data_IF_099814959251
#
_entry.id   IF_099814959251
#
_cell.length_a   1.000
_cell.length_b   1.000
_cell.length_c   1.000
_cell.angle_alpha   90.00
_cell.angle_beta   90.00
_cell.angle_gamma   90.00
#
_symmetry.space_group_name_H-M   'P 1'
#
loop_
_entity.id
_entity.type
_entity.pdbx_description
1 polymer ?
#
# COMPACT_ATOMS: atom_id res chain seq x y z
N UNK A 1 -7.94 -5.57 0.90
CA UNK A 1 -6.71 -6.38 1.03
C UNK A 1 -6.25 -7.14 0.17
N UNK A 2 -5.55 -7.41 -0.62
CA UNK A 2 -4.76 -8.75 -1.59
C UNK A 2 -3.90 -9.20 -0.41
N UNK A 3 -4.21 -10.80 0.17
CA UNK A 3 -2.92 -11.34 0.46
C UNK A 3 -2.85 -12.58 -0.08
N UNK A 4 -1.87 -13.30 -0.52
CA UNK A 4 -1.70 -14.85 -1.15
C UNK A 4 -0.23 -15.25 -0.46
N UNK A 5 0.01 -16.67 0.01
CA UNK A 5 0.99 -17.27 0.11
C UNK A 5 1.16 -18.48 -0.49
N UNK A 6 0.33 -18.79 -1.09
CA UNK A 6 0.47 -20.06 -2.22
C UNK A 6 1.35 -19.69 -3.89
N UNK A 7 2.37 -20.25 -3.70
CA UNK A 7 3.06 -19.92 -4.53
C UNK A 7 3.01 -20.60 -6.07
N UNK A 8 2.31 -21.73 -6.07
CA UNK A 8 1.93 -22.77 -6.92
C UNK A 8 1.43 -22.27 -7.91
N UNK A 9 0.85 -20.83 -8.04
CA UNK A 9 0.34 -21.28 -9.75
C UNK A 9 0.73 -19.56 -9.59
N UNK A 10 0.76 -18.63 -10.62
CA UNK A 10 0.37 -17.34 -11.11
C UNK A 10 -0.32 -16.71 -10.30
N UNK A 11 0.11 -15.46 -10.18
CA UNK A 11 -0.71 -14.40 -9.38
C UNK A 11 -0.27 -12.76 -10.30
N UNK A 12 -0.89 -12.00 -9.87
CA UNK A 12 -1.26 -10.92 -10.62
C UNK A 12 -1.78 -10.01 -9.25
N UNK A 13 -1.51 -9.00 -8.92
CA UNK A 13 -2.19 -8.12 -8.03
C UNK A 13 -2.07 -6.64 -8.16
N UNK A 14 -3.42 -5.61 -8.25
CA UNK A 14 -3.00 -4.79 -9.14
C UNK A 14 -3.73 -3.74 -8.04
N UNK A 15 -3.10 -2.61 -8.24
CA UNK A 15 -3.88 -1.33 -8.08
C UNK A 15 -3.64 0.10 -8.93
N UNK A 16 -4.94 -0.05 -9.65
CA UNK A 16 -5.02 1.37 -10.15
C UNK A 16 -5.52 2.34 -9.60
N UNK A 17 -5.40 3.85 -10.35
CA UNK A 17 -5.78 5.04 -9.58
C UNK A 17 -5.08 5.72 -8.66
N UNK A 18 -4.31 5.62 -8.29
CA UNK A 18 -3.51 6.39 -6.95
C UNK A 18 -3.79 7.94 -6.94
N UNK A 19 -4.43 8.24 -6.65
CA UNK A 19 -4.50 9.99 -6.92
C UNK A 19 -4.70 10.73 -5.46
N UNK A 20 -3.23 10.19 -4.54
CA UNK A 20 -3.01 10.85 -3.24
C UNK A 20 -3.17 9.01 -2.46
N UNK A 21 -3.69 8.18 -2.79
CA UNK A 21 -3.85 6.76 -2.19
C UNK A 21 -2.08 6.60 -1.42
N UNK A 22 -1.96 5.97 -0.75
CA UNK A 22 -1.02 4.80 -0.35
C UNK A 22 -1.14 3.37 -0.43
N UNK A 23 0.06 2.98 -0.90
CA UNK A 23 -0.12 1.66 -1.15
C UNK A 23 1.22 1.03 -0.18
N UNK A 24 0.98 0.29 0.25
CA UNK A 24 2.04 -0.13 1.60
C UNK A 24 1.87 -2.34 0.86
N UNK A 25 3.31 -2.54 0.67
CA UNK A 25 3.43 -3.67 -0.34
C UNK A 25 4.41 -4.30 0.62
N UNK A 26 4.03 -5.97 1.28
CA UNK A 26 5.18 -6.80 1.89
C UNK A 26 5.30 -7.90 1.15
N UNK A 27 6.47 -8.09 0.62
CA UNK A 27 6.97 -9.08 -0.58
C UNK A 27 8.10 -10.32 0.42
N UNK A 28 7.84 -11.25 0.77
CA UNK A 28 8.72 -12.62 0.48
C UNK A 28 8.47 -13.85 -0.42
N UNK A 29 9.32 -14.29 0.14
CA UNK A 29 9.31 -16.24 -0.36
C UNK A 29 7.93 -16.76 0.02
N UNK A 30 7.58 -16.29 0.93
CA UNK A 30 6.55 -17.19 1.53
C UNK A 30 4.60 -16.34 2.23
N UNK A 31 4.76 -15.19 0.78
CA UNK A 31 3.75 -14.53 1.31
C UNK A 31 4.11 -12.86 1.04
N UNK A 32 2.69 -12.70 0.31
CA UNK A 32 2.66 -11.33 -0.27
C UNK A 32 1.46 -10.68 0.21
N UNK A 33 1.72 -9.61 0.58
CA UNK A 33 0.62 -8.32 1.15
C UNK A 33 0.34 -7.70 0.68
N UNK A 34 -0.67 -7.05 -0.10
CA UNK A 34 -0.46 -5.34 -0.53
C UNK A 34 -1.83 -4.70 -0.07
N UNK A 35 -1.77 -3.82 0.69
CA UNK A 35 -2.40 -2.78 1.32
C UNK A 35 -2.59 -1.65 0.34
N UNK A 36 -3.88 -0.92 -0.06
CA UNK A 36 -4.02 0.30 -0.42
C UNK A 36 -5.09 1.15 0.47
N UNK A 37 -4.63 2.18 0.91
CA UNK A 37 -4.96 3.27 1.57
C UNK A 37 -5.36 4.56 1.05
N UNK A 38 -6.75 5.24 0.89
CA UNK A 38 -7.05 6.01 0.24
C UNK A 38 -7.07 7.02 1.15
N UNK A 39 -6.36 8.44 0.17
CA UNK A 39 -6.29 9.74 0.81
C UNK A 39 -8.02 9.89 1.59
N UNK A 40 -8.57 10.06 1.04
CA UNK A 40 -9.96 10.64 1.68
C UNK A 40 -10.88 9.53 2.76
N UNK A 41 -9.95 8.48 2.77
CA UNK A 41 -10.67 7.27 4.28
C UNK A 41 -9.49 7.25 5.07
N UNK A 42 -8.42 7.68 4.91
CA UNK A 42 -7.09 7.06 5.56
C UNK A 42 -6.55 8.24 6.17
N UNK A 43 -6.42 9.34 5.24
CA UNK A 43 -5.34 10.66 6.14
C UNK A 43 -6.00 11.76 6.21
N UNK A 44 -6.88 12.09 4.95
CA UNK A 44 -7.63 13.61 5.28
C UNK A 44 -9.09 12.86 4.62
N UNK A 45 -9.80 12.73 6.10
CA UNK A 45 -10.83 11.89 5.57
C UNK A 45 -12.76 12.90 5.35
N UNK A 46 -12.99 12.19 4.50
CA UNK A 46 -13.99 12.90 3.99
C UNK A 46 -15.52 12.92 4.86
N UNK A 47 -16.38 13.57 5.25
CA UNK A 47 -17.21 14.06 5.70
C UNK A 47 -17.87 12.52 5.72
N UNK A 48 -18.40 11.70 5.04
CA UNK A 48 -18.95 10.87 5.00
C UNK A 48 -18.15 9.45 5.09
N UNK A 49 -17.04 9.65 5.50
CA UNK A 49 -16.39 8.22 6.28
C UNK A 49 -16.21 8.32 7.39
N UNK A 50 -16.56 8.91 7.99
CA UNK A 50 -16.02 9.24 9.51
C UNK A 50 -17.46 8.81 10.32
N UNK A 51 -17.43 8.16 11.13
CA UNK A 51 -18.55 7.34 11.97
C UNK A 51 -19.21 8.62 13.16
N UNK A 52 -20.57 8.50 13.18
CA UNK A 52 -21.51 9.71 14.32
C UNK A 52 -20.78 8.73 15.79
N UNK A 53 -20.73 9.64 16.29
CA UNK A 53 -20.03 9.19 17.87
C UNK A 53 -21.56 9.28 18.73
N UNK A 54 -21.16 8.92 20.12
CA UNK A 54 -22.51 9.21 21.15
C UNK A 54 -22.84 10.54 21.66
N UNK A 55 -22.19 11.62 21.69
CA UNK A 55 -22.01 12.74 21.52
C UNK A 55 -22.30 13.64 20.46
N UNK A 56 -22.86 12.94 19.54
CA UNK A 56 -23.92 13.48 18.19
C UNK A 56 -22.54 14.66 17.15
N UNK A 57 -21.62 13.98 17.86
CA UNK A 57 -19.93 14.55 16.96
C UNK A 57 -19.81 13.44 15.97
N UNK A 58 -18.99 13.62 14.94
CA UNK A 58 -18.46 12.88 14.35
C UNK A 58 -17.08 12.21 14.53
N UNK A 59 -16.69 11.08 14.31
CA UNK A 59 -14.94 10.62 14.42
C UNK A 59 -14.06 11.69 14.07
N UNK A 60 -13.08 12.22 14.52
CA UNK A 60 -11.65 12.84 14.32
C UNK A 60 -10.99 12.53 12.87
N UNK A 61 -9.70 13.03 12.65
CA UNK A 61 -8.86 12.55 11.64
C UNK A 61 -8.46 11.15 12.32
N UNK A 62 -7.88 11.55 13.48
CA UNK A 62 -7.29 10.52 14.62
C UNK A 62 -7.85 9.15 14.34
N UNK A 63 -9.14 9.43 15.05
CA UNK A 63 -10.20 8.67 15.02
C UNK A 63 -10.28 7.64 13.90
N UNK A 64 -10.49 8.38 12.41
CA UNK A 64 -10.55 7.41 11.28
C UNK A 64 -9.37 6.73 11.29
N UNK A 65 -7.96 7.31 11.71
CA UNK A 65 -6.87 6.69 10.99
C UNK A 65 -6.81 5.45 11.93
N UNK A 66 -7.03 5.25 13.19
CA UNK A 66 -7.21 4.64 14.09
C UNK A 66 -7.71 3.04 13.93
N UNK A 67 -9.02 3.37 13.25
CA UNK A 67 -10.04 2.69 12.81
C UNK A 67 -9.50 1.81 11.55
N UNK A 68 -9.11 3.15 10.44
CA UNK A 68 -9.16 2.54 9.17
C UNK A 68 -7.89 2.05 8.55
N UNK A 69 -6.88 2.36 9.66
CA UNK A 69 -5.30 1.76 8.96
C UNK A 69 -4.70 1.39 10.52
N UNK A 70 -4.77 1.36 11.38
CA UNK A 70 -3.83 0.92 12.22
C UNK A 70 -4.64 -0.53 13.01
N UNK A 71 -6.03 -0.22 13.34
CA UNK A 71 -6.69 -1.19 13.45
C UNK A 71 -7.07 -2.08 11.94
N UNK A 72 -6.90 -1.71 11.15
CA UNK A 72 -6.93 -2.30 10.19
C UNK A 72 -6.00 -2.93 9.65
N UNK A 73 -4.70 -2.44 10.43
CA UNK A 73 -3.32 -3.67 9.87
C UNK A 73 -3.16 -4.49 11.00
N UNK A 74 -3.53 -3.78 12.24
CA UNK A 74 -3.40 -4.87 13.18
C UNK A 74 -4.69 -6.13 13.18
N UNK A 75 -5.26 -5.95 12.99
CA UNK A 75 -6.77 -6.48 13.59
C UNK A 75 -7.62 -6.90 12.21
N UNK A 76 -7.09 -6.32 11.03
CA UNK A 76 -8.41 -6.44 9.78
C UNK A 76 -9.69 -5.59 9.86
N UNK A 77 -10.23 -5.70 8.80
CA UNK A 77 -11.33 -5.27 8.75
C UNK A 77 -12.36 -5.91 8.29
N UNK A 78 -13.54 -6.43 8.23
CA UNK A 78 -14.66 -7.17 8.35
C UNK A 78 -15.86 -6.32 7.59
N UNK A 79 -16.35 -6.09 7.05
CA UNK A 79 -17.91 -5.80 6.60
C UNK A 79 -18.62 -6.71 6.78
N UNK A 80 -19.81 -6.28 7.50
CA UNK A 80 -20.74 -7.40 7.66
C UNK A 80 -21.77 -8.10 6.54
N UNK A 81 -21.82 -8.97 6.45
CA UNK A 81 -22.43 -10.04 5.12
C UNK A 81 -21.36 -10.51 3.98
N UNK A 82 -19.66 -9.18 4.27
CA UNK A 82 -19.13 -10.20 3.35
C UNK A 82 -18.24 -11.71 3.64
N UNK A 83 -18.64 -12.53 3.01
CA UNK A 83 -17.51 -13.86 3.36
C UNK A 83 -16.05 -13.69 3.62
N UNK A 84 -15.48 -12.08 3.41
CA UNK A 84 -14.12 -11.92 3.01
C UNK A 84 -13.90 -10.35 3.41
N UNK A 85 -12.51 -10.56 4.68
CA UNK A 85 -12.65 -8.99 4.51
C UNK A 85 -11.86 -8.37 3.80
N UNK A 86 -12.41 -6.96 4.23
CA UNK A 86 -12.13 -5.66 2.91
C UNK A 86 -10.79 -5.54 3.56
N UNK A 87 -10.33 -5.68 4.48
CA UNK A 87 -8.53 -5.82 5.35
C UNK A 87 -8.48 -7.50 5.81
N UNK A 88 -7.18 -7.84 5.74
CA UNK A 88 -6.90 -8.65 6.38
C UNK A 88 -5.95 -8.40 7.55
N UNK A 89 -5.56 -9.01 8.86
CA UNK A 89 -4.88 -8.36 9.90
C UNK A 89 -3.77 -9.13 9.37
N UNK A 90 -2.16 -8.21 9.53
CA UNK A 90 -0.99 -8.15 9.23
C UNK A 90 -0.59 -9.04 10.51
N UNK A 91 -1.36 -8.82 11.91
CA UNK A 91 -0.85 -9.98 12.91
C UNK A 91 -1.25 -10.87 12.51
N UNK A 92 -2.18 -11.84 11.94
CA UNK A 92 -2.56 -12.99 11.63
C UNK A 92 -1.32 -13.47 10.83
N UNK A 93 -1.34 -12.82 9.45
CA UNK A 93 -0.22 -12.94 8.46
C UNK A 93 0.92 -12.83 8.63
N UNK A 94 1.74 -12.15 9.85
CA UNK A 94 2.87 -11.91 9.58
C UNK A 94 3.90 -13.38 10.62
N UNK A 95 3.49 -14.80 10.98
CA UNK A 95 3.57 -16.30 10.91
C UNK A 95 4.22 -16.16 9.45
N UNK A 96 3.63 -15.29 7.96
CA UNK A 96 3.65 -16.51 6.94
C UNK A 96 4.55 -15.34 6.67
N UNK A 97 5.68 -14.46 6.91
CA UNK A 97 6.44 -13.31 6.36
C UNK A 97 7.98 -13.80 7.05
N UNK A 98 8.50 -15.12 7.50
CA UNK A 98 9.19 -15.62 8.35
C UNK A 98 10.87 -16.03 8.01
N UNK A 99 10.85 -15.53 6.15
CA UNK A 99 11.83 -15.28 5.37
C UNK A 99 12.89 -14.46 5.80
N UNK A 100 14.66 -14.48 5.16
CA UNK A 100 15.01 -13.29 5.05
C UNK A 100 15.64 -12.59 3.64
N UNK A 101 14.27 -12.64 2.81
CA UNK A 101 14.01 -12.15 1.62
C UNK A 101 12.70 -10.97 1.50
N UNK A 102 12.33 -10.81 2.74
CA UNK A 102 11.44 -10.24 2.48
C UNK A 102 11.58 -8.67 2.65
N UNK A 103 11.33 -8.42 2.05
CA UNK A 103 11.01 -6.18 1.54
C UNK A 103 9.68 -5.98 1.92
N UNK A 104 9.85 -4.78 2.72
CA UNK A 104 8.49 -3.78 2.20
C UNK A 104 8.35 -2.16 1.77
N UNK A 105 7.44 -1.52 1.01
CA UNK A 105 7.35 -1.07 0.48
C UNK A 105 6.26 -0.33 0.75
N UNK A 106 6.67 1.36 1.13
CA UNK A 106 5.30 2.49 1.33
C UNK A 106 6.00 2.80 -0.32
N UNK A 107 4.78 3.03 -0.94
CA UNK A 107 4.19 4.10 -2.55
C UNK A 107 3.23 5.09 -2.01
N UNK A 108 3.62 6.10 -2.26
CA UNK A 108 2.94 7.54 -1.39
C UNK A 108 2.70 8.63 -2.46
N UNK A 109 1.91 9.49 -2.45
CA UNK A 109 2.22 10.36 -3.62
C UNK A 109 3.52 11.68 -2.76
N UNK A 110 3.78 12.01 -3.41
CA UNK A 110 4.94 13.14 -3.29
C UNK A 110 4.19 14.07 -2.22
N UNK A 111 2.53 14.74 -2.56
CA UNK A 111 1.87 15.74 -1.63
C UNK A 111 0.81 15.19 -1.51
N UNK A 112 0.05 15.93 -0.50
CA UNK A 112 -1.15 15.97 -0.10
C UNK A 112 -2.04 16.80 -1.18
N UNK A 113 -3.58 16.25 -0.88
CA UNK A 113 -4.09 16.78 -2.32
C UNK A 113 -4.67 18.56 -1.89
N UNK A 114 -4.33 18.56 -0.31
CA UNK A 114 -4.82 19.88 0.57
C UNK A 114 -3.23 20.71 -0.04
N UNK A 115 -2.08 20.17 -0.01
CA UNK A 115 -1.23 20.96 -0.45
C UNK A 115 -1.16 21.38 -1.80
N UNK A 116 -1.68 20.14 -2.84
CA UNK A 116 -1.51 20.98 -4.27
C UNK A 116 -2.46 21.98 -4.40
N UNK A 117 -4.07 21.75 -3.98
CA UNK A 117 -4.84 22.87 -3.94
C UNK A 117 -4.37 24.19 -3.60
N UNK A 118 -3.54 23.95 -2.13
CA UNK A 118 -2.84 25.28 -2.08
C UNK A 118 -2.06 26.08 -2.57
N UNK A 119 -0.90 25.05 -2.88
CA UNK A 119 0.13 25.86 -4.16
C UNK A 119 -0.73 25.97 -5.50
N UNK A 120 -1.58 25.38 -6.27
CA UNK A 120 -2.55 26.36 -7.17
C UNK A 120 -3.23 27.65 -6.94
N UNK A 121 -3.51 27.70 -5.44
CA UNK A 121 -4.10 29.00 -5.63
C UNK A 121 -3.16 30.13 -5.17
N UNK A 122 -2.15 29.49 -4.92
CA UNK A 122 -0.68 30.54 -4.87
C UNK A 122 0.14 30.64 -3.66
N UNK A 123 -0.17 29.70 -2.80
CA UNK A 123 0.08 29.43 -1.61
C UNK A 123 1.92 29.51 -1.86
N UNK A 124 2.91 29.74 -0.88
CA UNK A 124 4.28 29.28 -1.04
C UNK A 124 4.15 27.45 -0.98
N UNK A 125 4.89 26.82 -1.72
CA UNK A 125 5.24 25.04 -1.52
C UNK A 125 6.04 25.48 0.28
N UNK A 126 5.60 24.35 0.93
CA UNK A 126 5.75 23.81 2.56
C UNK A 126 7.38 22.74 1.97
N UNK A 127 7.80 22.82 2.86
CA UNK A 127 9.30 22.00 2.80
C UNK A 127 8.97 20.51 2.63
N UNK A 128 9.56 20.19 1.86
CA UNK A 128 10.04 18.74 1.38
C UNK A 128 9.31 17.69 2.52
N UNK A 129 10.38 18.10 2.98
CA UNK A 129 9.87 17.25 4.66
C UNK A 129 8.62 17.14 5.83
N UNK A 130 7.47 17.70 4.90
CA UNK A 130 6.31 18.36 5.11
C UNK A 130 5.00 17.81 4.44
N UNK A 131 5.93 17.47 3.40
CA UNK A 131 4.71 17.01 2.04
C UNK A 131 4.02 15.78 2.35
N UNK A 132 2.92 15.59 2.16
CA UNK A 132 2.04 14.78 2.51
C UNK A 132 1.77 14.43 3.89
N UNK A 133 1.80 13.18 4.17
CA UNK A 133 1.39 12.85 5.63
C UNK A 133 2.59 11.81 6.32
N UNK A 134 4.22 12.47 6.63
CA UNK A 134 5.09 11.44 6.57
C UNK A 134 4.77 11.26 7.91
N UNK A 135 4.27 11.66 9.44
CA UNK A 135 4.20 11.06 10.37
C UNK A 135 3.18 9.81 10.47
N UNK A 136 2.09 9.75 9.59
CA UNK A 136 1.56 8.69 9.48
C UNK A 136 1.90 7.25 8.29
N UNK A 137 2.75 7.85 7.59
CA UNK A 137 3.72 7.14 7.24
C UNK A 137 4.81 6.04 7.98
N UNK A 138 5.30 6.98 8.54
CA UNK A 138 6.41 6.51 10.25
C UNK A 138 5.73 5.99 11.03
N UNK A 139 4.29 6.07 11.25
CA UNK A 139 3.59 5.30 12.06
C UNK A 139 3.14 3.70 11.54
N UNK A 140 2.61 3.85 10.16
CA UNK A 140 2.41 2.51 9.60
C UNK A 140 4.00 1.62 9.80
N UNK A 141 5.02 2.32 9.24
CA UNK A 141 6.27 1.79 9.07
C UNK A 141 6.54 0.58 10.41
N UNK A 142 6.31 1.82 11.45
CA UNK A 142 6.28 0.87 12.77
C UNK A 142 5.58 -0.10 13.20
N UNK A 143 4.12 0.16 12.73
CA UNK A 143 3.43 -0.88 13.24
C UNK A 143 3.79 -2.44 11.94
N UNK A 144 3.97 -1.75 11.36
CA UNK A 144 4.17 -3.09 10.00
C UNK A 144 6.18 -3.64 10.88
N UNK A 145 7.17 -3.09 11.60
CA UNK A 145 8.36 -3.39 11.40
C UNK A 145 7.83 -4.53 13.29
N UNK A 146 6.76 -4.24 13.71
CA UNK A 146 6.91 -4.65 15.31
C UNK A 146 6.23 -5.72 14.89
N UNK A 147 5.12 -6.23 14.30
CA UNK A 147 4.68 -7.37 13.78
C UNK A 147 5.81 -8.10 12.94
N UNK A 148 6.61 -7.24 12.09
CA UNK A 148 7.55 -8.11 10.97
C UNK A 148 8.87 -7.53 11.22
N UNK A 149 9.88 -7.88 12.31
CA UNK A 149 11.06 -7.32 12.81
C UNK A 149 11.59 -7.73 11.62
N UNK A 150 11.93 -8.72 10.61
CA UNK A 150 12.31 -8.71 10.24
C UNK A 150 12.82 -7.77 8.45
N UNK A 151 12.41 -6.99 8.59
CA UNK A 151 12.07 -5.81 7.61
C UNK A 151 13.02 -4.52 8.20
N UNK A 152 13.13 -4.75 9.68
CA UNK A 152 14.14 -3.49 10.18
C UNK A 152 15.72 -3.15 9.57
N UNK A 153 15.66 -4.65 9.01
CA UNK A 153 17.40 -4.96 8.15
C UNK A 153 17.57 -3.75 7.44
N UNK A 154 18.94 -3.76 6.84
CA UNK A 154 19.44 -2.79 6.00
C UNK A 154 18.63 -3.23 4.68
N UNK A 155 18.09 -2.20 3.79
CA UNK A 155 17.41 -2.50 2.46
C UNK A 155 16.24 -3.34 2.76
N UNK A 156 15.56 -3.45 3.99
CA UNK A 156 14.18 -4.30 4.14
C UNK A 156 12.91 -3.30 3.54
N UNK A 157 13.64 -1.95 4.10
CA UNK A 157 12.39 -0.85 3.54
C UNK A 157 12.62 -0.44 2.08
N UNK A 158 11.89 0.18 1.34
CA UNK A 158 11.94 1.13 0.19
C UNK A 158 10.60 2.17 0.31
N UNK A 159 11.04 3.43 0.14
CA UNK A 159 10.07 4.25 0.05
C UNK A 159 9.69 4.68 -1.70
N UNK A 160 8.83 4.54 -2.25
CA UNK A 160 8.27 5.73 -3.57
C UNK A 160 7.60 6.53 -3.18
N UNK A 161 7.99 7.22 -3.98
CA UNK A 161 6.99 8.84 -4.09
C UNK A 161 6.86 8.78 -5.58
N UNK A 162 5.36 9.16 -5.61
CA UNK A 162 4.83 9.64 -7.14
C UNK A 162 4.41 10.58 -7.47
N UNK A 163 4.18 11.22 -8.18
CA UNK A 163 3.61 12.44 -8.51
C UNK A 163 1.94 11.80 -8.97
N UNK A 164 0.52 12.24 -8.21
CA UNK A 164 -0.91 12.29 -8.16
C UNK A 164 -0.87 12.61 -9.48
N UNK A 165 -1.90 12.35 -10.24
CA UNK A 165 -2.74 12.58 -11.28
C UNK A 165 -3.96 13.70 -10.86
N UNK A 166 -3.53 14.19 -11.26
CA UNK A 166 -5.01 15.39 -10.58
C UNK A 166 -5.48 16.11 -11.69
N UNK A 167 -6.61 16.90 -11.46
CA UNK A 167 -7.41 17.83 -12.27
C UNK A 167 -8.57 17.13 -13.05
N UNK A 168 -9.35 17.82 -14.00
CA UNK A 168 -10.47 17.17 -14.66
C UNK A 168 -10.21 16.47 -15.41
N UNK A 169 -9.58 15.89 -16.27
CA UNK A 169 -8.88 15.06 -17.38
C UNK A 169 -8.00 13.96 -16.06
N UNK A 170 -8.26 13.63 -15.02
CA UNK A 170 -7.29 12.52 -14.42
C UNK A 170 -7.57 11.49 -14.70
N UNK A 171 -9.35 11.11 -14.35
CA UNK A 171 -9.41 9.79 -15.00
C UNK A 171 -9.12 9.02 -16.70
N UNK A 172 -9.40 9.92 -17.32
CA UNK A 172 -8.95 9.85 -18.84
C UNK A 172 -7.34 9.46 -18.97
N UNK A 173 -6.39 10.24 -18.15
CA UNK A 173 -5.27 10.31 -18.34
C UNK A 173 -4.75 8.86 -17.85
N UNK A 174 -5.26 8.46 -16.36
CA UNK A 174 -5.38 6.88 -15.49
C UNK A 174 -5.47 6.09 -16.25
N UNK A 175 -6.80 6.06 -17.03
CA UNK A 175 -6.79 4.81 -17.89
C UNK A 175 -5.61 4.56 -19.30
N UNK A 176 -5.35 6.09 -19.84
CA UNK A 176 -4.16 5.38 -20.83
C UNK A 176 -3.13 5.30 -20.45
N UNK A 177 -2.26 5.95 -19.39
CA UNK A 177 -0.84 5.92 -18.99
C UNK A 177 -0.90 4.53 -17.54
N UNK A 178 0.78 4.79 -17.42
CA UNK A 178 1.05 3.92 -16.40
C UNK A 178 1.17 4.62 -15.17
N UNK A 179 1.36 5.73 -15.12
CA UNK A 179 0.87 6.96 -13.90
C UNK A 179 -0.37 5.97 -12.90
N UNK A 180 -0.07 6.30 -11.93
CA UNK A 180 -0.77 6.49 -10.46
C UNK A 180 -1.28 4.59 -10.77
N UNK A 181 -0.13 4.10 -10.90
CA UNK A 181 -0.09 2.38 -10.92
C UNK A 181 0.84 1.53 -9.56
N UNK A 182 0.17 0.40 -9.79
CA UNK A 182 0.64 -0.59 -8.90
C UNK A 182 0.78 -1.79 -9.14
N UNK A 183 1.67 -2.80 -9.65
CA UNK A 183 1.45 -3.85 -10.08
C UNK A 183 2.21 -4.71 -9.76
N UNK A 184 2.04 -5.85 -8.76
CA UNK A 184 2.66 -7.04 -8.57
C UNK A 184 2.53 -8.67 -9.62
N UNK A 185 3.63 -8.94 -10.04
CA UNK A 185 3.41 -10.63 -10.54
C UNK A 185 4.28 -11.54 -9.80
N UNK A 186 3.85 -13.02 -10.03
CA UNK A 186 4.39 -13.99 -9.57
C UNK A 186 4.31 -14.87 -10.75
N UNK A 187 5.43 -15.69 -11.06
CA UNK A 187 4.87 -16.64 -11.83
C UNK A 187 6.04 -18.07 -11.25
N UNK A 188 5.45 -18.90 -11.41
CA UNK A 188 5.94 -20.22 -10.17
C UNK A 188 7.04 -20.84 -11.51
N UNK A 189 6.95 -20.72 -12.62
CA UNK A 189 8.01 -21.77 -13.45
C UNK A 189 8.89 -20.62 -14.54
N UNK A 190 8.80 -19.44 -13.83
CA UNK A 190 10.02 -18.87 -14.91
C UNK A 190 11.39 -19.63 -15.44
N UNK A 191 11.42 -19.46 -16.79
CA UNK A 191 12.41 -19.96 -17.31
C UNK A 191 11.96 -21.63 -18.14
N UNK A 192 11.00 -21.78 -18.10
CA UNK A 192 10.58 -22.71 -18.91
C UNK A 192 10.19 -24.21 -18.28
N UNK A 193 9.91 -25.51 -18.86
CA UNK A 193 10.59 -26.89 -18.14
C UNK A 193 11.25 -27.87 -18.39
N UNK A 194 12.00 -26.93 -19.47
CA UNK A 194 13.28 -28.22 -18.98
C UNK A 194 13.98 -27.37 -18.05
N UNK A 195 14.34 -26.70 -17.32
CA UNK A 195 15.60 -26.32 -16.33
C UNK A 195 14.36 -26.31 -14.64
N UNK A 196 15.40 -26.66 -14.17
CA UNK A 196 14.40 -26.72 -12.73
C UNK A 196 13.51 -25.46 -12.85
N UNK A 197 12.42 -25.52 -11.89
CA UNK A 197 11.32 -24.00 -11.89
C UNK A 197 11.79 -23.47 -11.10
N UNK A 198 12.17 -22.04 -11.78
CA UNK A 198 12.35 -20.73 -11.22
C UNK A 198 11.16 -19.71 -10.62
N UNK A 199 11.08 -19.69 -9.07
CA UNK A 199 10.14 -18.93 -9.26
C UNK A 199 10.44 -17.14 -9.18
N UNK A 200 9.93 -16.43 -9.84
CA UNK A 200 10.16 -14.88 -10.24
C UNK A 200 8.98 -14.07 -9.21
N UNK A 201 8.93 -13.35 -8.97
CA UNK A 201 8.48 -12.35 -7.66
C UNK A 201 8.44 -10.88 -8.13
N UNK A 202 8.04 -10.09 -8.82
CA UNK A 202 8.07 -8.53 -9.50
C UNK A 202 7.34 -7.75 -8.57
N UNK A 203 7.29 -6.43 -8.53
CA UNK A 203 6.48 -5.57 -7.99
C UNK A 203 6.89 -4.60 -9.13
N UNK A 204 5.86 -2.94 -9.76
CA UNK A 204 6.66 -2.38 -10.67
C UNK A 204 5.58 -0.96 -9.78
N UNK A 205 5.82 0.22 -9.84
CA UNK A 205 5.12 1.02 -9.57
C UNK A 205 5.09 2.29 -10.68
N UNK A 206 4.12 2.59 -11.52
CA UNK A 206 3.75 3.06 -12.36
C UNK A 206 4.98 2.33 -13.62
N UNK A 207 6.61 2.96 -14.53
CA UNK A 207 7.32 2.48 -15.32
C UNK A 207 8.56 1.97 -14.58
N UNK A 208 8.24 2.38 -13.23
CA UNK A 208 9.74 1.98 -12.29
C UNK A 208 9.34 0.48 -11.85
N UNK A 209 10.21 -0.83 -12.12
CA UNK A 209 10.60 -1.48 -11.41
C UNK A 209 11.12 -1.48 -10.24
N UNK A 210 10.53 -1.82 -8.86
CA UNK A 210 10.81 -1.89 -7.13
C UNK A 210 11.12 -2.95 -6.88
N UNK A 211 10.67 -4.54 -7.35
CA UNK A 211 11.26 -5.62 -7.00
C UNK A 211 11.40 -6.14 -7.76
N UNK A 212 12.31 -7.02 -7.82
CA UNK A 212 12.45 -8.39 -8.36
C UNK A 212 13.85 -9.48 -7.86
N UNK A 213 13.01 -10.21 -7.36
CA UNK A 213 13.68 -11.82 -7.44
C UNK A 213 13.46 -13.05 -7.36
N UNK A 214 14.06 -13.82 -7.59
CA UNK A 214 13.99 -14.83 -8.55
C UNK A 214 14.61 -16.03 -6.93
N UNK A 215 13.68 -17.53 -7.17
CA UNK A 215 14.13 -18.38 -6.22
C UNK A 215 13.85 -19.88 -6.49
N UNK A 216 14.79 -20.71 -6.17
CA UNK A 216 14.22 -22.21 -6.68
C UNK A 216 12.90 -22.54 -6.31
N UNK A 217 11.93 -23.60 -6.59
CA UNK A 217 10.61 -24.01 -6.73
C UNK A 217 10.58 -24.66 -5.34
#
# INVERSE_FOLDING_TARGET
TPFFDDFTKERTLYTPGLRGCTVLAIISRKGVFLGHYWESKSFSPDDGERLPLTDGKKETDDQVWDRTVKKGLTDGINIKGEGVPQQKSLTELAKNFRDDDIKAYIIRPRKSQAQEVAEEAGASPEPEAKWGYPERWDEMRTIVEDLIPKVKRPGGWNVRIYDAVSGEDADDLLEKISQGRVLFKFDPTHGGTRRKPVRRAMLWSEQLELHSDEWDG
#
